data_IF_364555368011
#
_entry.id   IF_364555368011
#
_cell.length_a   1.000
_cell.length_b   1.000
_cell.length_c   1.000
_cell.angle_alpha   90.00
_cell.angle_beta   90.00
_cell.angle_gamma   90.00
#
_symmetry.space_group_name_H-M   'P 1'
#
loop_
_entity.id
_entity.type
_entity.pdbx_description
1 polymer ?
#
# COMPACT_ATOMS: atom_id res chain seq x y z
N UNK A 1 40.46 13.92 44.87
CA UNK A 1 40.22 13.22 43.92
C UNK A 1 39.10 12.04 44.02
N UNK A 2 37.88 11.80 43.57
CA UNK A 2 36.95 10.57 43.77
C UNK A 2 37.62 9.75 42.44
N UNK A 3 37.30 8.53 43.41
CA UNK A 3 37.79 7.34 42.76
C UNK A 3 36.50 6.46 42.41
N UNK A 4 35.68 7.01 41.13
CA UNK A 4 34.81 5.95 40.76
C UNK A 4 34.97 4.46 40.96
N UNK A 5 33.99 3.59 41.28
CA UNK A 5 34.09 2.65 41.75
C UNK A 5 33.67 1.81 40.19
N UNK A 6 34.36 0.40 40.23
CA UNK A 6 34.10 -0.30 38.74
C UNK A 6 32.78 -0.34 38.33
N UNK A 7 31.48 -0.35 39.47
CA UNK A 7 30.07 -0.70 39.15
C UNK A 7 29.58 0.42 37.95
N UNK A 8 30.31 1.85 38.73
CA UNK A 8 29.76 3.13 37.91
C UNK A 8 30.32 3.29 36.66
N UNK A 9 31.36 2.26 36.17
CA UNK A 9 31.99 2.52 35.18
C UNK A 9 31.20 1.99 34.21
N UNK A 10 30.89 0.49 34.60
CA UNK A 10 30.08 -0.41 33.64
C UNK A 10 28.70 0.46 33.39
N UNK A 11 28.05 1.02 34.44
CA UNK A 11 26.68 1.75 34.19
C UNK A 11 26.55 2.77 33.37
N UNK A 12 27.74 3.81 33.41
CA UNK A 12 28.13 4.83 32.41
C UNK A 12 28.81 4.09 30.98
N UNK A 13 28.90 3.07 30.68
CA UNK A 13 29.49 2.25 29.64
C UNK A 13 28.06 1.80 29.29
N UNK A 14 27.15 1.21 29.70
CA UNK A 14 25.98 0.61 29.22
C UNK A 14 25.04 1.71 28.52
N UNK A 15 24.99 2.99 29.73
CA UNK A 15 23.89 4.46 29.20
C UNK A 15 24.59 4.72 27.74
N UNK A 16 25.80 5.04 27.83
CA UNK A 16 26.63 5.55 26.20
C UNK A 16 25.99 4.37 25.20
N UNK A 17 26.14 3.27 25.72
CA UNK A 17 26.16 2.38 24.34
C UNK A 17 24.58 2.10 23.71
N UNK A 18 23.93 2.60 24.84
CA UNK A 18 22.10 2.37 24.93
C UNK A 18 22.32 3.85 24.13
N UNK A 19 22.38 5.32 24.31
CA UNK A 19 22.33 5.99 23.99
C UNK A 19 23.22 6.34 22.17
N UNK A 20 23.69 5.41 21.88
CA UNK A 20 24.62 5.08 20.63
C UNK A 20 23.39 4.46 19.64
N UNK A 21 23.11 3.55 20.25
CA UNK A 21 21.97 2.77 19.52
C UNK A 21 20.63 3.22 19.16
N UNK A 22 19.99 4.21 19.93
CA UNK A 22 19.13 5.21 19.97
C UNK A 22 19.37 6.41 19.33
N UNK A 23 20.90 6.97 18.75
CA UNK A 23 20.64 7.91 17.94
C UNK A 23 21.15 7.46 16.42
N UNK A 24 21.57 6.19 16.27
CA UNK A 24 21.63 5.59 14.80
C UNK A 24 20.34 5.38 14.29
N UNK A 25 19.21 5.81 14.43
CA UNK A 25 17.66 5.88 13.83
C UNK A 25 17.17 6.85 13.32
N UNK A 26 18.18 7.66 12.87
CA UNK A 26 18.02 9.44 12.30
C UNK A 26 17.56 8.60 10.62
N UNK A 27 16.72 9.11 9.76
CA UNK A 27 16.13 9.35 8.78
C UNK A 27 17.46 9.22 8.12
N UNK A 28 18.45 8.81 6.85
CA UNK A 28 19.17 9.18 6.55
C UNK A 28 18.82 9.76 4.95
N UNK A 29 19.10 11.03 4.72
CA UNK A 29 18.12 10.96 3.11
C UNK A 29 19.36 10.93 2.44
N UNK A 30 18.35 10.56 0.95
CA UNK A 30 18.92 9.85 -0.17
C UNK A 30 20.66 10.99 -0.35
N UNK A 31 21.65 9.99 -0.78
CA UNK A 31 22.61 11.12 -1.22
C UNK A 31 22.73 12.25 -1.74
N UNK A 32 22.02 12.32 -3.08
CA UNK A 32 21.70 13.17 -3.79
C UNK A 32 19.51 12.94 -4.13
N UNK A 33 19.32 13.99 -3.70
CA UNK A 33 18.35 14.23 -4.07
C UNK A 33 17.09 14.60 -2.69
N UNK A 34 15.86 15.31 -3.40
CA UNK A 34 14.70 15.36 -2.45
C UNK A 34 14.13 13.88 -1.53
N UNK A 35 14.40 12.71 -1.35
CA UNK A 35 14.19 11.57 -1.02
C UNK A 35 14.33 11.21 -0.13
N UNK A 36 13.72 11.36 0.75
CA UNK A 36 14.09 11.41 2.10
C UNK A 36 13.13 10.31 2.69
N UNK A 37 13.53 9.21 3.70
CA UNK A 37 13.69 8.32 4.56
C UNK A 37 12.61 8.49 5.58
N UNK A 38 11.37 8.13 6.02
CA UNK A 38 10.46 8.07 7.04
C UNK A 38 10.97 8.28 8.26
N UNK A 39 10.14 9.12 9.58
CA UNK A 39 10.83 9.13 10.48
C UNK A 39 10.71 7.87 11.06
N UNK A 40 11.84 7.38 11.95
CA UNK A 40 11.81 6.16 12.90
C UNK A 40 11.08 5.71 13.84
N UNK A 41 9.96 4.63 13.63
CA UNK A 41 8.84 4.25 14.88
C UNK A 41 9.39 2.79 15.09
N UNK A 42 8.83 3.08 16.57
CA UNK A 42 9.55 1.62 17.44
C UNK A 42 8.82 0.26 16.29
N UNK A 43 7.30 0.30 15.82
CA UNK A 43 7.40 -0.51 14.74
C UNK A 43 8.22 -1.28 14.04
N UNK A 44 9.49 -0.39 13.76
CA UNK A 44 10.17 -0.80 12.07
C UNK A 44 10.87 -2.04 12.99
N UNK A 45 11.10 -1.92 14.29
CA UNK A 45 11.85 -2.84 15.06
C UNK A 45 11.87 -4.11 14.26
N UNK A 46 10.11 -4.47 14.55
CA UNK A 46 9.48 -5.75 14.16
C UNK A 46 9.80 -5.59 12.76
N UNK A 47 9.79 -5.15 11.84
CA UNK A 47 9.65 -5.55 10.39
C UNK A 47 11.26 -5.55 9.51
N UNK A 48 10.96 -6.59 8.78
CA UNK A 48 11.85 -6.96 8.06
C UNK A 48 12.26 -6.15 6.64
N UNK A 49 13.21 -5.42 6.16
CA UNK A 49 13.22 -5.10 4.95
C UNK A 49 12.21 -5.17 3.34
N UNK A 50 12.00 -6.45 3.58
CA UNK A 50 10.73 -6.74 2.46
C UNK A 50 9.45 -6.56 3.44
N UNK A 51 9.23 -6.14 4.35
CA UNK A 51 7.69 -6.22 5.11
C UNK A 51 7.47 -4.93 4.79
N UNK A 52 9.27 -4.35 5.43
CA UNK A 52 9.19 -2.84 5.29
C UNK A 52 8.67 -2.34 4.01
N UNK A 53 9.39 -2.90 3.03
CA UNK A 53 8.83 -2.60 1.58
C UNK A 53 7.25 -3.09 0.97
N UNK A 54 6.80 -3.78 1.72
CA UNK A 54 5.34 -3.99 1.59
C UNK A 54 4.55 -2.88 2.17
N UNK A 55 5.00 -2.85 3.07
CA UNK A 55 3.82 -1.67 4.01
C UNK A 55 4.02 -0.11 3.29
N UNK A 56 5.35 0.06 2.57
CA UNK A 56 5.28 1.44 2.01
C UNK A 56 4.54 1.18 0.54
N UNK A 57 4.38 0.15 -0.11
CA UNK A 57 3.99 0.22 -1.12
C UNK A 57 2.66 0.44 -1.07
N UNK A 58 1.72 -0.93 0.06
CA UNK A 58 0.15 -0.26 0.65
C UNK A 58 -0.15 1.28 1.00
N UNK A 59 0.66 1.75 1.76
CA UNK A 59 0.76 3.29 1.91
C UNK A 59 0.78 4.02 0.69
N UNK A 60 1.27 3.72 -0.02
CA UNK A 60 1.37 4.59 -1.70
C UNK A 60 -0.02 4.10 -2.14
N UNK A 61 -0.24 2.89 -2.42
CA UNK A 61 -0.98 3.00 -3.04
C UNK A 61 -2.65 3.57 -2.46
N UNK A 62 -2.82 3.54 -1.16
CA UNK A 62 -3.75 3.97 -0.30
C UNK A 62 -4.15 5.78 -0.83
N UNK A 63 -2.75 6.44 -0.53
CA UNK A 63 -2.50 7.46 -1.04
C UNK A 63 -2.86 7.84 -2.27
N UNK A 64 -2.40 7.21 -3.41
CA UNK A 64 -2.88 7.05 -5.01
C UNK A 64 -4.61 6.93 -4.77
N UNK A 65 -4.86 5.92 -3.67
CA UNK A 65 -6.23 5.85 -3.99
C UNK A 65 -6.98 6.95 -3.51
N UNK A 66 -6.71 7.96 -2.18
CA UNK A 66 -7.52 9.22 -1.89
C UNK A 66 -7.04 10.32 -2.84
N UNK A 67 -5.81 10.42 -3.56
CA UNK A 67 -5.98 11.45 -4.07
C UNK A 67 -6.53 11.02 -5.19
N UNK A 68 -7.03 9.91 -5.95
CA UNK A 68 -8.49 9.70 -7.11
C UNK A 68 -9.16 9.94 -6.28
N UNK A 69 -9.63 9.22 -5.44
CA UNK A 69 -11.38 9.81 -4.77
C UNK A 69 -11.46 11.43 -5.04
N UNK A 70 -10.52 12.03 -4.40
CA UNK A 70 -9.89 14.18 -4.61
C UNK A 70 -10.66 14.49 -5.71
N UNK A 71 -9.88 13.66 -6.99
CA UNK A 71 -10.07 14.10 -8.53
C UNK A 71 -11.23 14.00 -9.04
N UNK A 72 -11.88 12.46 -8.66
CA UNK A 72 -12.82 12.11 -9.02
C UNK A 72 -14.16 12.91 -8.80
N UNK A 73 -14.21 13.39 -7.79
CA UNK A 73 -15.08 14.16 -6.53
C UNK A 73 -15.13 15.71 -7.39
N UNK A 74 -13.97 16.36 -8.07
CA UNK A 74 -13.71 17.30 -8.65
C UNK A 74 -14.72 17.26 -9.82
N UNK A 75 -14.53 16.03 -10.30
CA UNK A 75 -14.69 16.12 -11.66
C UNK A 75 -16.44 15.85 -12.02
N UNK A 76 -16.71 14.89 -10.55
CA UNK A 76 -18.23 14.17 -10.68
C UNK A 76 -18.61 15.34 -9.37
N UNK A 77 -18.82 16.29 -8.93
CA UNK A 77 -19.80 16.76 -7.98
C UNK A 77 -20.86 16.74 -7.56
N UNK A 78 -21.62 15.65 -8.31
CA UNK A 78 -22.90 15.22 -8.21
C UNK A 78 -22.89 13.88 -7.05
N UNK A 79 -21.49 13.30 -7.36
CA UNK A 79 -21.16 11.80 -6.43
C UNK A 79 -21.28 12.40 -4.89
N UNK A 80 -20.47 13.11 -4.26
CA UNK A 80 -20.10 13.63 -3.06
C UNK A 80 -20.99 14.59 -2.60
N UNK A 81 -22.15 14.90 -3.12
CA UNK A 81 -23.66 15.69 -2.76
C UNK A 81 -24.52 14.21 -2.40
N UNK A 82 -24.01 13.28 -2.30
CA UNK A 82 -25.23 12.39 -2.48
C UNK A 82 -24.97 11.55 -1.25
N UNK A 83 -23.69 12.24 -0.36
CA UNK A 83 -23.21 11.17 0.85
C UNK A 83 -22.74 12.00 2.11
N UNK A 84 -21.91 13.31 1.41
CA UNK A 84 -21.02 14.39 2.58
C UNK A 84 -21.70 15.98 2.42
N UNK A 85 -21.27 16.96 2.96
CA UNK A 85 -21.45 18.14 3.27
C UNK A 85 -20.60 18.96 1.79
N UNK A 86 -19.36 18.14 2.13
CA UNK A 86 -18.32 18.67 1.33
C UNK A 86 -17.58 17.84 0.55
N UNK A 87 -16.62 17.97 0.02
CA UNK A 87 -15.41 16.88 -1.03
C UNK A 87 -14.72 16.74 -0.39
N UNK A 88 -14.14 17.20 0.30
CA UNK A 88 -13.10 17.12 1.30
C UNK A 88 -13.46 16.13 2.62
N UNK A 89 -15.13 16.12 2.94
CA UNK A 89 -15.80 15.77 4.00
C UNK A 89 -15.88 14.24 3.79
N UNK A 90 -16.56 14.10 1.96
CA UNK A 90 -16.33 13.06 1.31
C UNK A 90 -15.36 12.06 1.09
N UNK A 91 -14.08 12.76 0.78
CA UNK A 91 -12.67 12.06 1.02
C UNK A 91 -12.59 11.34 2.32
N UNK A 92 -12.46 12.34 3.61
CA UNK A 92 -12.53 11.92 5.01
C UNK A 92 -13.07 10.84 5.76
N UNK A 93 -14.69 10.69 5.36
CA UNK A 93 -15.21 9.76 5.38
C UNK A 93 -14.80 8.39 4.97
N UNK A 94 -14.56 8.49 3.30
CA UNK A 94 -14.46 7.33 2.90
C UNK A 94 -12.98 6.79 3.45
N UNK A 95 -11.93 7.74 3.66
CA UNK A 95 -10.39 7.33 4.39
C UNK A 95 -10.73 6.58 5.84
N UNK A 96 -11.77 7.30 6.54
CA UNK A 96 -12.08 6.23 7.59
C UNK A 96 -13.02 5.36 7.26
N UNK A 97 -13.84 4.98 6.49
CA UNK A 97 -14.49 4.08 6.06
C UNK A 97 -13.50 2.62 5.99
N UNK A 98 -12.56 3.09 5.30
CA UNK A 98 -11.63 2.25 4.54
C UNK A 98 -10.80 1.42 5.57
N UNK A 99 -10.20 2.71 6.66
CA UNK A 99 -9.19 2.64 7.43
C UNK A 99 -9.40 1.42 8.98
N UNK A 100 -10.66 1.95 8.94
CA UNK A 100 -11.43 0.99 10.15
C UNK A 100 -12.24 -0.32 9.51
N UNK A 101 -12.41 -0.49 8.06
CA UNK A 101 -12.96 -1.96 7.61
C UNK A 101 -14.53 -1.28 8.16
N UNK A 102 -14.89 -0.17 8.03
CA UNK A 102 -16.34 -0.33 7.89
C UNK A 102 -17.20 -0.66 6.68
N UNK A 103 -18.34 -1.05 6.51
CA UNK A 103 -19.21 -1.53 5.16
C UNK A 103 -19.51 0.04 4.85
N UNK A 104 -19.32 0.03 3.32
CA UNK A 104 -19.88 1.52 2.67
C UNK A 104 -21.08 1.16 2.45
N UNK A 105 -21.94 2.23 2.67
CA UNK A 105 -23.74 1.76 3.02
C UNK A 105 -23.89 1.18 1.83
N UNK A 106 -23.29 2.25 0.70
CA UNK A 106 -24.10 1.76 -0.87
C UNK A 106 -23.94 0.65 -1.69
N UNK A 107 -23.16 0.17 -1.11
CA UNK A 107 -22.20 -1.46 -1.58
C UNK A 107 -23.08 -2.58 -0.92
N UNK A 108 -23.77 -2.46 -0.01
CA UNK A 108 -24.76 -3.62 0.20
C UNK A 108 -24.13 -4.95 1.20
N UNK A 109 -23.17 -4.29 1.59
CA UNK A 109 -22.18 -5.52 2.43
C UNK A 109 -21.10 -6.25 1.25
N UNK A 110 -21.66 -5.86 -0.05
CA UNK A 110 -20.38 -6.37 -0.38
C UNK A 110 -18.89 -5.76 -0.25
N UNK A 111 -17.80 -6.25 -0.43
CA UNK A 111 -16.72 -6.48 -0.32
C UNK A 111 -15.73 -6.68 -1.61
N UNK A 112 -14.57 -6.45 -1.59
CA UNK A 112 -13.60 -6.83 -2.86
C UNK A 112 -14.17 -6.51 -4.11
N UNK A 113 -13.94 -7.59 -5.23
CA UNK A 113 -14.01 -7.66 -6.40
C UNK A 113 -15.94 -7.89 -6.53
N UNK A 114 -17.28 -8.36 -5.64
CA UNK A 114 -18.14 -8.05 -5.85
C UNK A 114 -18.47 -6.52 -5.16
N UNK A 115 -18.09 -5.69 -4.51
CA UNK A 115 -17.82 -4.29 -4.55
C UNK A 115 -17.78 -3.59 -5.67
N UNK A 116 -16.82 -4.24 -6.17
CA UNK A 116 -16.00 -3.02 -7.51
C UNK A 116 -16.80 -3.79 -8.62
N UNK A 117 -17.78 -4.96 -8.60
CA UNK A 117 -18.44 -5.41 -9.44
C UNK A 117 -19.79 -4.63 -9.71
N UNK A 118 -20.09 -3.88 -8.31
CA UNK A 118 -21.37 -3.59 -8.06
C UNK A 118 -21.61 -1.81 -8.55
N UNK A 119 -19.92 -1.22 -7.46
CA UNK A 119 -19.99 -0.07 -8.29
C UNK A 119 -20.31 0.50 -9.88
N UNK A 120 -19.61 -0.37 -10.27
CA UNK A 120 -19.11 -0.02 -12.01
C UNK A 120 -20.31 -0.59 -13.22
N UNK A 121 -22.14 -1.26 -11.89
CA UNK A 121 -22.78 -0.97 -12.84
C UNK A 121 -23.80 -0.03 -13.35
N UNK A 122 -23.93 0.18 -14.34
CA UNK A 122 -24.94 1.50 -15.01
C UNK A 122 -26.16 1.57 -13.90
N UNK A 123 -27.16 0.59 -13.20
CA UNK A 123 -27.93 0.98 -12.20
C UNK A 123 -27.24 1.28 -10.72
N UNK A 124 -26.17 1.51 -10.75
CA UNK A 124 -25.86 1.80 -9.26
C UNK A 124 -25.99 3.63 -8.52
N UNK A 125 -26.81 3.51 -7.83
CA UNK A 125 -27.55 4.33 -7.52
C UNK A 125 -26.93 5.39 -6.85
N UNK A 126 -25.89 4.91 -5.94
CA UNK A 126 -25.19 5.56 -4.70
C UNK A 126 -24.06 6.39 -4.93
N UNK A 127 -23.09 7.15 -4.54
CA UNK A 127 -22.17 7.60 -3.96
C UNK A 127 -20.96 6.67 -5.31
N UNK A 128 -21.20 7.20 -6.65
CA UNK A 128 -20.16 5.79 -7.18
C UNK A 128 -18.58 6.47 -6.70
N UNK A 129 -17.87 7.37 -7.08
CA UNK A 129 -16.77 7.73 -6.20
C UNK A 129 -16.02 6.83 -5.53
N UNK A 130 -17.27 7.29 -4.18
CA UNK A 130 -16.60 5.95 -2.95
C UNK A 130 -16.89 4.97 -2.96
N UNK A 131 -18.14 4.17 -4.09
CA UNK A 131 -17.99 2.96 -4.09
C UNK A 131 -17.00 2.00 -5.11
N UNK A 132 -16.34 3.32 -5.78
CA UNK A 132 -15.58 2.25 -6.66
C UNK A 132 -13.78 2.46 -6.21
N UNK A 133 -13.49 3.51 -5.35
CA UNK A 133 -12.73 3.73 -4.42
C UNK A 133 -12.50 2.86 -3.33
N UNK A 134 -13.45 2.45 -2.61
CA UNK A 134 -13.30 1.48 -1.50
C UNK A 134 -13.25 0.45 -2.12
N UNK A 135 -14.35 0.11 -3.05
CA UNK A 135 -13.91 -1.31 -3.22
C UNK A 135 -12.89 -1.95 -3.57
N UNK A 136 -11.92 -0.68 -4.61
CA UNK A 136 -10.68 -0.93 -5.06
C UNK A 136 -9.16 -1.24 -3.82
N UNK A 137 -9.68 -0.11 -3.05
CA UNK A 137 -8.88 -0.37 -1.17
C UNK A 137 -9.16 -0.93 -0.95
N UNK A 138 -9.84 -1.44 -0.76
CA UNK A 138 -10.87 -3.26 -0.09
C UNK A 138 -10.12 -4.66 -0.96
N UNK A 139 -9.87 -4.29 -2.11
CA UNK A 139 -9.69 -5.76 -3.16
C UNK A 139 -7.83 -5.08 -2.54
N UNK A 140 -7.13 -4.16 -2.51
CA UNK A 140 -5.99 -4.10 -2.39
C UNK A 140 -5.54 -4.70 -0.57
N UNK A 141 -6.47 -4.67 0.05
CA UNK A 141 -6.08 -4.83 1.42
C UNK A 141 -6.22 -5.90 1.92
N UNK A 142 -7.25 -6.72 1.12
CA UNK A 142 -7.72 -7.97 1.07
C UNK A 142 -6.90 -9.01 0.68
N UNK A 143 -6.78 -8.51 -0.20
CA UNK A 143 -5.44 -9.28 -0.96
C UNK A 143 -3.50 -9.28 -0.13
N UNK A 144 -3.75 -8.45 0.81
CA UNK A 144 -2.41 -8.78 1.37
C UNK A 144 -2.96 -9.03 2.82
N UNK A 145 -3.58 -10.03 2.78
CA UNK A 145 -4.14 -10.67 3.83
C UNK A 145 -4.74 -10.11 5.21
N UNK A 146 -5.72 -8.35 4.81
CA UNK A 146 -6.42 -7.91 5.47
C UNK A 146 -5.83 -7.00 6.64
N UNK A 147 -3.91 -6.46 6.22
CA UNK A 147 -3.29 -5.88 6.59
C UNK A 147 -2.61 -4.40 5.72
N UNK A 148 -2.28 -3.80 6.40
CA UNK A 148 -2.11 -2.40 6.02
C UNK A 148 -0.46 -2.39 6.80
N UNK A 149 -0.03 -3.00 7.56
CA UNK A 149 1.29 -2.94 7.94
C UNK A 149 1.81 -4.33 8.16
N UNK A 150 3.06 -4.63 7.84
CA UNK A 150 3.33 -6.00 8.20
C UNK A 150 4.58 -6.08 8.51
N UNK A 151 4.25 -7.27 9.46
CA UNK A 151 5.81 -7.73 10.92
C UNK A 151 6.31 -8.80 10.47
N UNK A 152 7.71 -9.11 10.94
CA UNK A 152 8.65 -9.94 10.25
C UNK A 152 7.50 -11.76 10.44
N UNK A 153 6.46 -11.81 11.27
CA UNK A 153 6.01 -12.86 10.63
C UNK A 153 4.88 -12.95 9.89
N UNK A 154 4.68 -12.09 9.20
CA UNK A 154 3.78 -11.70 8.44
C UNK A 154 4.58 -12.35 6.92
N UNK A 155 3.50 -13.11 6.37
CA UNK A 155 3.65 -14.22 4.96
C UNK A 155 2.53 -12.95 3.93
N UNK A 156 2.97 -12.99 2.79
CA UNK A 156 2.18 -12.26 1.80
C UNK A 156 1.99 -13.52 0.57
N UNK A 157 0.82 -13.63 0.15
CA UNK A 157 0.50 -14.59 -1.06
C UNK A 157 0.53 -13.76 -2.13
N UNK A 158 1.75 -14.09 -2.94
CA UNK A 158 2.11 -13.99 -4.26
C UNK A 158 0.84 -13.18 -5.22
N UNK A 159 0.30 -14.03 -5.18
CA UNK A 159 -0.95 -14.97 -6.10
C UNK A 159 -2.26 -13.59 -5.73
N UNK A 160 -2.59 -14.04 -4.88
CA UNK A 160 -3.38 -12.70 -3.99
C UNK A 160 -3.23 -11.23 -4.75
N UNK A 161 -2.26 -11.05 -4.38
CA UNK A 161 -1.68 -9.19 -5.08
C UNK A 161 -1.68 -8.94 -6.63
N UNK A 162 -0.96 -10.52 -6.89
CA UNK A 162 -1.05 -10.39 -8.56
C UNK A 162 -2.58 -10.28 -9.25
N UNK A 163 -3.62 -11.16 -8.80
CA UNK A 163 -4.97 -10.69 -8.62
C UNK A 163 -5.20 -9.46 -8.44
N UNK A 164 -5.10 -8.74 -7.68
CA UNK A 164 -5.42 -7.52 -7.49
C UNK A 164 -5.65 -6.42 -7.79
N UNK A 165 -4.15 -6.51 -8.38
CA UNK A 165 -3.47 -6.23 -9.53
C UNK A 165 -3.84 -6.03 -11.29
N UNK A 166 -4.85 -7.10 -11.19
CA UNK A 166 -5.42 -7.90 -12.67
C UNK A 166 -7.02 -7.34 -12.37
N UNK A 167 -7.55 -7.43 -11.23
CA UNK A 167 -9.23 -7.03 -10.76
C UNK A 167 -8.94 -5.05 -10.69
N UNK A 168 -8.01 -4.74 -10.55
CA UNK A 168 -7.80 -2.54 -11.12
C UNK A 168 -7.77 -2.93 -12.23
N UNK A 169 -7.00 -2.92 -12.83
CA UNK A 169 -6.76 -3.36 -14.94
C UNK A 169 -7.91 -3.60 -14.93
N UNK A 170 -9.11 -4.51 -14.69
CA UNK A 170 -10.46 -4.42 -15.32
C UNK A 170 -10.97 -3.25 -15.37
N UNK A 171 -10.99 -3.38 -14.32
CA UNK A 171 -12.04 -2.15 -12.91
C UNK A 171 -11.73 -0.73 -13.87
N UNK A 172 -10.55 -0.73 -13.88
CA UNK A 172 -9.90 0.40 -14.35
C UNK A 172 -10.64 0.82 -16.19
N UNK A 173 -10.35 -0.31 -16.78
CA UNK A 173 -11.13 -0.61 -18.13
C UNK A 173 -12.56 -0.20 -18.09
N UNK A 174 -13.19 -1.17 -16.84
CA UNK A 174 -14.84 -0.88 -17.52
C UNK A 174 -15.26 0.35 -16.92
N UNK A 175 -14.84 0.91 -16.39
CA UNK A 175 -14.88 2.50 -15.55
C UNK A 175 -14.67 3.41 -16.84
N UNK A 176 -13.79 3.29 -17.16
CA UNK A 176 -13.45 3.97 -18.86
C UNK A 176 -14.27 3.95 -20.32
N UNK A 177 -14.48 2.72 -20.22
CA UNK A 177 -15.24 2.15 -21.22
C UNK A 177 -17.12 1.79 -21.44
N UNK A 178 -17.20 1.38 -20.06
CA UNK A 178 -18.67 1.55 -19.63
C UNK A 178 -19.21 2.62 -19.90
N UNK A 179 -20.69 2.61 -19.85
CA UNK A 179 -21.54 3.39 -20.45
C UNK A 179 -22.94 3.70 -19.70
N UNK A 180 -23.40 4.60 -19.41
CA UNK A 180 -25.08 4.43 -18.61
C UNK A 180 -26.00 4.79 -19.73
N UNK A 181 -28.01 4.07 -19.28
CA UNK A 181 -28.22 3.78 -19.85
C UNK A 181 -28.68 5.34 -20.83
N UNK A 182 -28.33 6.33 -20.77
CA UNK A 182 -28.42 7.93 -21.64
C UNK A 182 -27.02 8.09 -22.31
N UNK A 183 -26.03 6.70 -22.44
CA UNK A 183 -24.77 6.84 -22.80
C UNK A 183 -23.31 7.47 -22.50
N UNK A 184 -24.19 8.36 -21.21
CA UNK A 184 -22.96 9.12 -20.59
C UNK A 184 -21.96 8.01 -20.08
N UNK A 185 -20.91 8.65 -19.54
CA UNK A 185 -19.69 7.83 -18.70
C UNK A 185 -20.03 7.39 -17.06
N UNK A 186 -19.84 6.69 -17.07
CA UNK A 186 -20.06 5.90 -15.71
C UNK A 186 -19.44 6.92 -14.90
N UNK A 187 -18.35 7.62 -14.73
CA UNK A 187 -17.92 8.79 -14.28
C UNK A 187 -16.76 9.42 -15.15
N UNK A 188 -16.87 10.43 -14.93
CA UNK A 188 -15.32 11.71 -15.54
C UNK A 188 -13.84 11.34 -14.58
N UNK A 189 -13.13 10.52 -15.64
CA UNK A 189 -12.68 9.80 -15.29
C UNK A 189 -11.08 10.72 -15.67
N UNK A 190 -10.64 10.15 -17.53
CA UNK A 190 -9.94 10.96 -17.87
C UNK A 190 -10.61 12.05 -19.06
N UNK A 191 -9.82 13.11 -19.23
CA UNK A 191 -10.59 14.31 -20.41
C UNK A 191 -9.61 14.21 -21.60
N UNK A 192 -9.34 13.70 -22.71
CA UNK A 192 -9.48 13.60 -24.18
C UNK A 192 -10.05 14.80 -24.46
N UNK A 193 -9.53 15.93 -25.20
CA UNK A 193 -9.95 16.29 -26.59
C UNK A 193 -9.42 17.09 -27.66
N UNK A 194 -9.43 17.41 -28.26
CA UNK A 194 -8.30 18.25 -29.21
C UNK A 194 -7.56 19.46 -28.75
N UNK A 195 -8.29 20.35 -27.61
CA UNK A 195 -7.07 20.92 -27.07
C UNK A 195 -6.41 20.81 -25.88
N UNK A 196 -6.53 19.73 -25.09
CA UNK A 196 -6.29 19.51 -23.68
C UNK A 196 -6.64 17.70 -23.56
N UNK A 197 -5.35 17.23 -23.16
CA UNK A 197 -5.32 15.71 -22.49
C UNK A 197 -4.77 15.77 -21.17
N UNK A 198 -5.82 15.07 -20.29
CA UNK A 198 -5.71 14.97 -19.01
C UNK A 198 -5.74 13.23 -18.72
N UNK A 199 -4.88 12.81 -18.48
CA UNK A 199 -4.43 11.26 -17.99
C UNK A 199 -4.48 10.82 -16.91
N UNK A 200 -4.79 11.98 -15.90
CA UNK A 200 -4.20 11.93 -14.58
C UNK A 200 -4.86 10.69 -13.36
N UNK A 201 -5.71 10.52 -13.86
CA UNK A 201 -6.36 8.99 -13.54
C UNK A 201 -5.66 7.86 -14.17
N UNK A 202 -5.39 7.63 -15.12
CA UNK A 202 -5.08 6.34 -15.91
C UNK A 202 -3.06 6.25 -15.07
N UNK A 203 -2.87 7.30 -14.67
CA UNK A 203 -1.07 7.59 -14.30
C UNK A 203 -1.29 7.11 -13.13
N UNK A 204 -2.40 7.64 -12.06
CA UNK A 204 -2.67 6.99 -10.53
C UNK A 204 -2.96 5.54 -11.02
N UNK A 205 -3.66 4.92 -11.45
CA UNK A 205 -4.68 3.76 -11.25
C UNK A 205 -2.81 3.08 -11.88
N UNK A 206 -2.04 3.41 -12.99
CA UNK A 206 -0.72 2.37 -12.96
C UNK A 206 0.34 2.07 -12.47
N UNK A 207 -0.01 3.56 -11.52
CA UNK A 207 0.95 3.63 -10.09
C UNK A 207 0.72 2.23 -9.39
N UNK A 208 -0.70 2.35 -8.79
CA UNK A 208 -1.14 1.22 -7.88
C UNK A 208 -1.08 -0.57 -8.25
N UNK A 209 -1.00 -0.15 -9.91
CA UNK A 209 -1.05 -1.40 -10.74
C UNK A 209 0.13 -1.90 -10.28
N UNK A 210 0.90 -0.85 -11.12
CA UNK A 210 2.75 -1.28 -11.55
C UNK A 210 3.27 -1.95 -9.49
N UNK A 211 2.72 -0.77 -8.37
CA UNK A 211 3.50 -1.07 -6.98
C UNK A 211 2.81 -2.82 -6.67
N UNK A 212 1.67 -3.39 -7.08
CA UNK A 212 0.84 -4.37 -7.01
C UNK A 212 1.74 -5.54 -7.56
N UNK A 213 2.30 -5.54 -8.81
CA UNK A 213 2.95 -6.39 -9.80
C UNK A 213 4.80 -6.24 -9.24
N UNK A 214 4.84 -5.59 -8.31
CA UNK A 214 6.66 -5.48 -8.32
C UNK A 214 6.21 -6.71 -7.02
N UNK A 215 5.04 -6.10 -5.74
CA UNK A 215 5.35 -6.68 -4.81
C UNK A 215 4.67 -8.18 -4.97
N UNK A 216 3.98 -8.43 -6.05
CA UNK A 216 3.78 -9.78 -6.47
C UNK A 216 4.96 -10.65 -7.13
N UNK A 217 5.61 -9.93 -7.68
CA UNK A 217 6.51 -10.46 -8.44
C UNK A 217 8.03 -10.47 -7.19
N UNK A 218 8.01 -9.94 -6.43
CA UNK A 218 8.77 -9.75 -5.82
C UNK A 218 8.62 -10.87 -4.12
N UNK A 219 7.21 -11.01 -3.76
CA UNK A 219 6.86 -12.32 -2.68
C UNK A 219 7.55 -13.30 -3.56
N UNK A 220 6.60 -13.78 -4.55
CA UNK A 220 7.38 -15.27 -5.79
C UNK A 220 8.86 -15.16 -5.60
N UNK A 221 9.78 -13.95 -5.92
CA UNK A 221 11.39 -14.22 -5.65
C UNK A 221 11.83 -15.17 -4.59
N UNK A 222 11.62 -13.95 -3.59
CA UNK A 222 11.56 -14.23 -2.76
C UNK A 222 11.56 -15.58 -1.83
N UNK A 223 10.02 -16.25 -2.17
CA UNK A 223 9.96 -17.79 -2.05
C UNK A 223 11.04 -18.82 -3.02
N UNK A 224 11.09 -18.41 -4.02
CA UNK A 224 11.88 -18.88 -5.03
C UNK A 224 13.69 -18.95 -4.36
N UNK A 225 14.26 -18.12 -3.85
CA UNK A 225 15.46 -17.95 -3.35
C UNK A 225 15.58 -18.56 -2.21
N UNK A 226 14.50 -19.02 -1.08
CA UNK A 226 14.41 -19.56 0.02
C UNK A 226 14.92 -20.84 0.06
N UNK A 227 14.23 -21.52 -1.30
CA UNK A 227 14.22 -22.95 -1.85
C UNK A 227 15.81 -22.95 -2.05
N UNK A 228 16.64 -22.34 -3.23
CA UNK A 228 17.58 -21.98 -3.40
C UNK A 228 18.84 -21.82 -1.93
N UNK A 229 18.30 -21.07 -1.08
CA UNK A 229 19.00 -20.92 -0.05
C UNK A 229 19.40 -21.87 1.30
N UNK A 230 18.51 -22.82 0.82
CA UNK A 230 18.14 -23.78 1.79
C UNK A 230 19.16 -24.88 0.99
N UNK A 231 19.23 -25.04 -0.10
CA UNK A 231 20.07 -25.72 -0.87
C UNK A 231 21.54 -25.37 -1.08
N UNK A 232 21.67 -24.57 -0.94
CA UNK A 232 23.32 -23.95 -1.14
C UNK A 232 23.56 -24.11 0.34
N UNK A 233 22.63 -24.16 1.58
CA UNK A 233 23.10 -24.07 2.51
C UNK A 233 23.34 -25.71 2.76
N UNK A 234 22.62 -26.38 2.24
CA UNK A 234 23.41 -28.26 2.39
C UNK A 234 24.74 -28.83 1.51
N UNK A 235 24.66 -27.75 0.77
CA UNK A 235 25.50 -28.26 -0.03
C UNK A 235 26.80 -27.50 0.22
N UNK A 236 26.96 -26.09 0.88
CA UNK A 236 28.22 -25.49 1.38
C UNK A 236 28.39 -25.58 2.77
N UNK A 237 27.18 -26.49 3.81
CA UNK A 237 27.84 -26.36 5.50
C UNK A 237 28.38 -27.25 5.78
N UNK A 238 28.56 -28.41 5.34
CA UNK A 238 29.84 -29.62 5.34
C UNK A 238 31.24 -28.82 5.11
N UNK A 239 31.14 -27.99 3.98
CA UNK A 239 32.53 -27.63 3.84
C UNK A 239 33.18 -26.04 4.81
N UNK A 240 32.04 -25.47 5.13
CA UNK A 240 32.22 -24.90 6.22
C UNK A 240 33.00 -24.75 7.29
N UNK A 241 32.12 -26.24 8.22
CA UNK A 241 32.84 -26.87 9.70
C UNK A 241 34.42 -27.13 9.48
N UNK A 242 35.00 -27.15 8.23
CA UNK A 242 36.57 -27.68 8.21
C UNK A 242 37.43 -26.85 7.79
N UNK A 243 37.25 -25.11 7.92
CA UNK A 243 37.75 -24.03 7.62
C UNK A 243 39.11 -24.18 8.71
N UNK A 244 40.22 -24.49 8.74
CA UNK A 244 41.11 -24.19 9.64
C UNK A 244 40.91 -22.95 10.05
N UNK A 245 41.11 -22.49 11.28
CA UNK A 245 41.21 -21.04 12.45
C UNK A 245 42.26 -20.43 12.49
N UNK A 246 43.10 -20.27 12.01
CA UNK A 246 44.51 -19.59 12.08
C UNK A 246 44.52 -18.71 12.82
#
# INVERSE_FOLDING_TARGET
>A
MQSWNRSQWRAAALQCLAGVLLGGCVSAPAPLGAVQGEKFSAEEIWQSDSNRMVTLAMRDNLESLWLLADKLYQRNPREWKKSASSREAAVAQLRKAVLERQPWPDLQGQRDIAALSLALQPQFAGDRVAGFVYAAADTVITAHGNKTRFTLVDGLDAQHVFNAARNLEAANWILNSRRNADGSSLLLSNHIDDSQRNLSFEREMGKIIGRLDLVASYATERYRRSVIGYGQGLVAGPFLQFLPVR
#
